data_IF_228744497626
#
_entry.id   IF_228744497626
#
_cell.length_a   1.000
_cell.length_b   1.000
_cell.length_c   1.000
_cell.angle_alpha   90.00
_cell.angle_beta   90.00
_cell.angle_gamma   90.00
#
_symmetry.space_group_name_H-M   'P 1'
#
loop_
_entity.id
_entity.type
_entity.pdbx_description
1 polymer ?
#
# COMPACT_ATOMS: atom_id res chain seq x y z
N UNK A 1 -28.17 -15.68 -50.49
CA UNK A 1 -27.61 -15.46 -51.80
C UNK A 1 -26.31 -14.69 -51.75
N UNK A 2 -25.11 -15.48 -52.49
CA UNK A 2 -24.05 -14.24 -52.37
C UNK A 2 -23.28 -13.66 -51.58
N UNK A 3 -21.83 -13.34 -51.30
CA UNK A 3 -20.48 -13.97 -51.79
C UNK A 3 -19.59 -13.08 -50.89
N UNK A 4 -18.59 -13.64 -50.23
CA UNK A 4 -16.89 -13.24 -49.86
C UNK A 4 -16.51 -12.49 -50.44
N UNK A 5 -15.91 -11.04 -49.71
CA UNK A 5 -14.39 -11.12 -50.24
C UNK A 5 -13.43 -11.48 -49.40
N UNK A 6 -12.69 -11.86 -49.07
CA UNK A 6 -11.30 -11.92 -48.38
C UNK A 6 -10.34 -10.68 -48.68
N UNK A 7 -9.82 -10.35 -47.37
CA UNK A 7 -8.50 -9.01 -47.80
C UNK A 7 -7.31 -9.51 -46.76
N UNK A 8 -6.23 -10.16 -47.22
CA UNK A 8 -5.06 -10.81 -47.25
C UNK A 8 -4.08 -9.61 -47.40
N UNK A 9 -3.50 -9.23 -46.60
CA UNK A 9 -2.23 -8.52 -46.99
C UNK A 9 -0.87 -8.52 -45.94
N UNK A 10 -0.38 -9.52 -45.91
CA UNK A 10 1.20 -9.90 -45.44
C UNK A 10 2.40 -8.77 -45.53
N UNK A 11 2.86 -8.18 -44.49
CA UNK A 11 4.12 -7.23 -45.27
C UNK A 11 4.99 -7.76 -44.05
N UNK A 12 6.17 -8.58 -44.12
CA UNK A 12 7.17 -9.54 -43.63
C UNK A 12 8.34 -8.59 -43.32
N UNK A 13 8.82 -8.10 -42.15
CA UNK A 13 9.94 -8.46 -41.62
C UNK A 13 11.32 -7.48 -41.66
N UNK A 14 12.05 -7.10 -41.10
CA UNK A 14 13.18 -6.39 -41.24
C UNK A 14 13.63 -6.32 -39.99
N UNK A 15 14.55 -7.55 -39.24
CA UNK A 15 15.28 -7.90 -38.23
C UNK A 15 17.11 -7.32 -38.41
N UNK A 16 17.60 -6.08 -37.55
CA UNK A 16 18.58 -5.92 -37.66
C UNK A 16 19.46 -6.14 -36.39
N UNK A 17 20.27 -7.08 -35.99
CA UNK A 17 21.01 -7.34 -35.13
C UNK A 17 21.91 -6.56 -35.50
N UNK A 18 22.84 -6.19 -34.03
CA UNK A 18 24.46 -5.56 -33.82
C UNK A 18 24.26 -5.30 -32.41
N UNK A 19 24.75 -6.41 -31.96
CA UNK A 19 25.91 -7.21 -30.88
C UNK A 19 26.61 -6.18 -30.09
N UNK A 20 27.15 -7.31 -29.22
CA UNK A 20 27.29 -7.26 -27.95
C UNK A 20 28.98 -6.57 -27.57
N UNK A 21 29.26 -6.09 -25.79
CA UNK A 21 30.25 -5.75 -25.97
C UNK A 21 30.36 -5.32 -24.36
N UNK A 22 30.89 -6.29 -23.80
CA UNK A 22 31.22 -6.74 -22.76
C UNK A 22 32.72 -6.27 -21.96
N UNK A 23 32.97 -5.39 -21.18
CA UNK A 23 34.16 -5.91 -20.04
C UNK A 23 34.58 -4.89 -19.09
N UNK A 24 34.35 -5.59 -17.78
CA UNK A 24 35.72 -5.20 -16.69
C UNK A 24 35.38 -3.94 -16.14
N UNK A 25 34.85 -4.18 -14.70
CA UNK A 25 35.56 -3.30 -13.65
C UNK A 25 36.55 -3.84 -12.89
N UNK A 26 37.58 -2.66 -12.45
CA UNK A 26 38.41 -3.40 -10.62
C UNK A 26 37.79 -2.69 -10.39
N UNK A 27 37.91 -3.76 -8.71
CA UNK A 27 37.99 -3.37 -7.58
C UNK A 27 38.99 -2.25 -7.26
N UNK A 28 39.02 -1.61 -6.24
CA UNK A 28 40.07 -1.43 -5.46
C UNK A 28 40.12 -0.70 -3.93
N UNK A 29 40.16 -1.58 -3.69
CA UNK A 29 40.66 -1.17 -2.06
C UNK A 29 41.25 -0.40 -1.99
N UNK A 30 40.79 0.98 -0.88
CA UNK A 30 42.02 1.55 0.43
C UNK A 30 42.20 1.04 1.13
N UNK A 31 42.55 0.92 2.22
CA UNK A 31 42.62 1.03 3.61
C UNK A 31 44.44 1.63 4.08
N UNK A 32 44.75 2.63 4.34
CA UNK A 32 45.77 2.47 5.64
C UNK A 32 45.32 4.33 5.80
N UNK A 33 45.27 3.69 7.16
CA UNK A 33 46.01 3.83 8.40
C UNK A 33 46.32 5.71 8.84
N UNK A 34 45.70 6.15 10.61
CA UNK A 34 46.85 6.74 10.99
C UNK A 34 46.46 6.20 12.49
N UNK A 35 47.68 6.57 13.40
CA UNK A 35 47.66 6.65 14.84
C UNK A 35 49.28 6.94 14.83
N UNK A 36 49.37 8.35 15.58
CA UNK A 36 50.23 7.85 17.09
C UNK A 36 49.31 8.99 18.14
N UNK A 37 49.26 8.65 19.10
CA UNK A 37 51.05 8.04 20.17
C UNK A 37 50.19 7.93 21.54
N UNK A 38 50.39 7.13 22.65
CA UNK A 38 51.33 6.98 24.11
C UNK A 38 51.06 8.06 25.06
N UNK A 39 51.03 8.25 26.00
CA UNK A 39 50.92 6.76 26.91
C UNK A 39 51.10 7.23 28.56
N UNK A 40 50.55 6.46 29.88
CA UNK A 40 50.33 6.81 31.00
C UNK A 40 48.84 6.72 31.63
N UNK A 41 48.96 6.42 32.92
CA UNK A 41 49.49 5.45 33.77
C UNK A 41 48.62 4.91 34.58
N UNK A 42 48.55 3.46 35.04
CA UNK A 42 48.31 2.56 36.81
C UNK A 42 47.20 2.27 36.57
N UNK A 43 46.82 1.52 36.96
CA UNK A 43 46.08 0.58 38.02
C UNK A 43 44.32 0.30 38.67
N UNK A 44 44.24 -1.21 38.25
CA UNK A 44 43.22 -1.67 39.30
C UNK A 44 41.74 -1.35 39.31
N UNK A 45 40.91 -2.45 38.69
CA UNK A 45 39.79 -3.07 39.08
C UNK A 45 38.73 -2.51 39.06
N UNK A 46 37.41 -2.94 37.52
CA UNK A 46 36.12 -2.79 38.12
C UNK A 46 35.85 -3.40 36.46
N UNK A 47 35.98 -4.31 35.61
CA UNK A 47 35.28 -4.39 34.38
C UNK A 47 34.37 -4.90 34.35
N UNK A 48 32.88 -4.26 34.59
CA UNK A 48 31.70 -4.15 33.97
C UNK A 48 32.19 -4.13 32.39
N UNK A 49 31.64 -5.41 31.84
CA UNK A 49 31.51 -5.35 30.16
C UNK A 49 30.67 -3.90 29.91
N UNK A 50 30.99 -3.13 28.78
CA UNK A 50 30.18 -2.52 28.12
C UNK A 50 28.73 -3.36 27.49
N UNK A 51 27.40 -3.04 28.13
CA UNK A 51 27.11 -4.18 27.24
C UNK A 51 26.18 -3.19 26.00
N UNK A 52 27.05 -3.78 24.85
CA UNK A 52 26.48 -3.24 23.26
C UNK A 52 24.90 -2.77 23.27
N UNK A 53 24.82 -1.74 23.43
CA UNK A 53 23.38 -1.04 22.80
C UNK A 53 22.90 -1.49 21.92
N UNK A 54 22.00 -2.76 22.55
CA UNK A 54 21.06 -3.13 21.73
C UNK A 54 19.61 -2.05 21.45
N UNK A 55 20.38 -1.64 19.92
CA UNK A 55 18.55 -1.01 19.39
C UNK A 55 17.76 -2.01 19.43
N UNK A 56 16.65 -1.08 20.07
CA UNK A 56 15.60 -2.42 19.99
C UNK A 56 14.88 -2.57 19.06
N UNK A 57 14.73 -4.22 18.94
CA UNK A 57 13.77 -5.03 18.38
C UNK A 57 12.83 -4.52 18.17
N UNK A 58 12.03 -4.26 16.94
CA UNK A 58 10.88 -3.70 16.40
C UNK A 58 9.73 -5.09 17.03
N UNK A 59 8.76 -4.62 18.32
CA UNK A 59 8.27 -5.29 18.68
C UNK A 59 7.38 -5.72 17.71
N UNK A 60 7.15 -6.84 16.77
CA UNK A 60 5.78 -7.15 16.11
C UNK A 60 4.57 -6.53 16.89
N UNK A 61 3.81 -5.87 15.46
CA UNK A 61 2.51 -5.04 15.62
C UNK A 61 1.91 -6.52 16.42
N UNK A 62 0.78 -6.37 17.16
CA UNK A 62 -0.36 -7.02 17.44
C UNK A 62 -1.23 -7.34 15.99
N UNK A 63 -1.36 -8.27 15.50
CA UNK A 63 -2.33 -8.44 14.36
C UNK A 63 -3.70 -7.60 14.13
N UNK A 64 -3.87 -6.96 13.18
CA UNK A 64 -5.22 -6.28 13.13
C UNK A 64 -6.24 -7.61 12.87
N UNK A 65 -7.56 -7.01 13.82
CA UNK A 65 -8.55 -7.99 13.53
C UNK A 65 -9.58 -7.61 12.52
N UNK A 66 -9.61 -8.03 11.26
CA UNK A 66 -10.15 -7.77 9.66
C UNK A 66 -11.79 -7.51 10.04
N UNK A 67 -12.25 -8.10 11.30
CA UNK A 67 -13.87 -8.09 11.25
C UNK A 67 -14.29 -6.97 12.47
N UNK A 68 -13.18 -6.37 12.75
CA UNK A 68 -13.57 -5.18 13.69
C UNK A 68 -13.12 -3.44 13.17
N UNK A 69 -13.89 -2.46 13.60
CA UNK A 69 -13.53 -1.45 13.47
C UNK A 69 -12.19 -1.35 13.64
N UNK A 70 -11.30 -0.69 12.86
CA UNK A 70 -9.65 -0.78 13.64
C UNK A 70 -9.45 0.62 14.45
N UNK A 71 -10.33 1.80 14.31
CA UNK A 71 -10.33 3.12 15.24
C UNK A 71 -10.75 3.27 16.02
N UNK A 72 -11.75 1.86 16.73
CA UNK A 72 -12.83 2.01 17.62
C UNK A 72 -13.62 2.43 17.29
N UNK A 73 -15.29 3.19 18.05
CA UNK A 73 -16.55 3.92 17.62
C UNK A 73 -16.55 4.89 16.59
N UNK A 74 -17.42 4.73 15.45
CA UNK A 74 -17.32 5.34 14.39
C UNK A 74 -17.55 7.01 14.82
N UNK A 75 -17.25 8.07 13.92
CA UNK A 75 -18.18 9.55 14.76
C UNK A 75 -19.28 9.17 13.68
N UNK A 76 -20.27 10.25 14.37
CA UNK A 76 -21.53 10.38 13.45
C UNK A 76 -20.98 11.87 12.71
N UNK A 77 -21.71 11.81 11.47
CA UNK A 77 -21.24 12.74 10.55
C UNK A 77 -22.60 13.56 10.76
N UNK A 78 -22.13 15.23 10.61
CA UNK A 78 -23.16 16.19 10.75
C UNK A 78 -23.93 15.80 9.10
N UNK A 79 -25.05 16.25 8.92
CA UNK A 79 -25.88 16.96 7.38
C UNK A 79 -24.91 18.13 7.16
N UNK A 80 -23.83 17.77 5.91
CA UNK A 80 -23.06 18.95 5.15
C UNK A 80 -21.61 18.92 5.82
N UNK A 81 -21.37 18.31 7.04
CA UNK A 81 -20.01 18.56 7.14
C UNK A 81 -18.88 17.71 6.21
N UNK A 82 -18.19 19.07 5.82
CA UNK A 82 -17.04 19.19 5.04
C UNK A 82 -15.84 18.08 4.95
N UNK A 83 -15.95 16.93 4.94
CA UNK A 83 -15.09 16.25 5.91
C UNK A 83 -14.22 15.68 3.95
N UNK A 84 -13.03 14.85 4.47
CA UNK A 84 -12.37 14.45 3.73
C UNK A 84 -11.21 13.11 4.08
N UNK A 85 -11.18 12.43 3.15
CA UNK A 85 -9.95 10.97 3.62
C UNK A 85 -8.12 11.58 3.35
N UNK A 86 -7.79 11.05 4.61
CA UNK A 86 -6.02 11.93 3.86
C UNK A 86 -5.73 10.03 4.24
N UNK A 87 -4.79 10.04 3.32
CA UNK A 87 -4.05 7.82 3.51
C UNK A 87 -2.88 8.75 3.27
N UNK A 88 -2.04 7.69 4.05
CA UNK A 88 -0.96 7.85 4.30
C UNK A 88 -0.27 6.60 4.31
N UNK A 89 0.28 6.61 3.16
CA UNK A 89 0.97 5.09 2.65
C UNK A 89 1.96 4.93 3.98
N UNK A 90 2.68 5.75 4.08
CA UNK A 90 3.92 4.91 4.96
C UNK A 90 3.42 4.67 6.21
N UNK A 91 2.67 5.32 7.00
CA UNK A 91 2.23 5.12 8.12
C UNK A 91 0.54 3.84 8.29
N UNK A 92 0.13 3.38 6.88
CA UNK A 92 -0.72 2.55 6.61
C UNK A 92 -2.35 2.71 6.64
N UNK A 93 -2.81 4.13 6.72
CA UNK A 93 -3.93 4.63 7.52
C UNK A 93 -4.63 5.06 6.81
N UNK A 94 -5.89 5.74 6.96
CA UNK A 94 -6.82 6.58 6.41
C UNK A 94 -7.29 7.03 7.02
N UNK A 95 -7.22 8.25 7.42
CA UNK A 95 -7.78 9.52 8.07
C UNK A 95 -9.20 10.07 7.73
N UNK A 96 -9.87 9.85 8.40
CA UNK A 96 -11.50 10.68 8.02
C UNK A 96 -10.97 12.30 9.00
N UNK A 97 -11.28 13.05 8.21
CA UNK A 97 -10.26 14.71 8.57
C UNK A 97 -11.80 15.40 8.39
N UNK A 98 -11.86 16.47 9.56
CA UNK A 98 -12.78 17.64 9.51
C UNK A 98 -11.99 18.84 9.25
N UNK A 99 -11.45 19.87 8.07
CA UNK A 99 -10.33 21.07 8.86
C UNK A 99 -8.99 19.67 8.78
N UNK A 100 -8.33 20.21 9.96
CA UNK A 100 -7.05 20.13 10.70
C UNK A 100 -7.54 18.48 11.55
N UNK A 101 -8.72 18.34 11.87
CA UNK A 101 -9.18 17.63 13.36
C UNK A 101 -9.32 16.26 12.40
N UNK A 102 -8.82 14.68 13.50
CA UNK A 102 -9.17 13.89 12.78
C UNK A 102 -10.12 13.54 13.55
N UNK A 103 -10.99 13.00 13.09
CA UNK A 103 -12.87 11.98 13.27
C UNK A 103 -12.70 10.65 13.51
N UNK A 104 -11.73 10.15 13.14
CA UNK A 104 -11.64 8.70 12.90
C UNK A 104 -9.91 8.30 12.30
N UNK A 105 -9.35 7.57 12.14
CA UNK A 105 -8.53 6.71 12.14
C UNK A 105 -8.60 4.76 11.88
N UNK A 106 -8.70 4.69 10.43
CA UNK A 106 -8.66 3.46 9.96
C UNK A 106 -7.11 2.76 9.60
N UNK A 107 -6.83 1.54 10.05
CA UNK A 107 -6.00 0.97 8.94
C UNK A 107 -6.16 0.27 8.42
N UNK A 108 -4.85 1.04 7.21
CA UNK A 108 -5.11 0.24 6.01
C UNK A 108 -4.12 -0.85 5.36
N UNK A 109 -4.45 -1.55 4.33
CA UNK A 109 -3.26 -1.94 3.54
C UNK A 109 -2.99 -1.17 2.16
N UNK A 110 -2.42 -0.58 1.37
CA UNK A 110 -2.25 0.10 0.15
C UNK A 110 -1.29 -0.55 -0.42
N UNK A 111 -0.81 -0.28 -1.86
CA UNK A 111 0.06 -0.90 -2.82
C UNK A 111 1.32 -1.39 -2.08
N UNK A 112 1.76 -2.30 -3.01
CA UNK A 112 3.12 -3.35 -2.79
C UNK A 112 4.27 -2.42 -3.05
N UNK A 113 3.67 -1.54 -4.03
CA UNK A 113 4.97 -0.31 -4.39
C UNK A 113 5.90 -0.96 -5.38
N UNK A 114 6.23 -2.32 -5.80
CA UNK A 114 7.07 -2.83 -6.32
C UNK A 114 6.94 -2.82 -7.89
N UNK A 115 6.06 -2.17 -8.37
CA UNK A 115 6.10 -1.23 -9.88
C UNK A 115 5.13 -0.52 -9.46
N UNK A 116 4.59 0.33 -10.75
CA UNK A 116 3.68 1.28 -11.37
C UNK A 116 2.14 0.64 -11.00
N UNK A 117 2.03 -1.05 -11.37
CA UNK A 117 0.48 -1.55 -11.47
C UNK A 117 -0.06 -1.87 -9.78
N UNK A 118 1.27 -2.11 -9.32
CA UNK A 118 0.99 -2.47 -7.63
C UNK A 118 1.29 -1.01 -6.73
N UNK A 119 1.52 0.10 -7.56
CA UNK A 119 1.89 1.14 -6.41
C UNK A 119 0.77 2.13 -6.31
N UNK A 120 -0.11 2.34 -5.08
CA UNK A 120 -0.69 3.12 -4.80
C UNK A 120 -0.59 4.76 -5.06
N UNK A 121 -1.07 5.83 -6.21
CA UNK A 121 -0.53 6.73 -6.86
C UNK A 121 -0.42 8.10 -5.65
N UNK A 122 0.18 8.40 -5.22
CA UNK A 122 -0.16 9.80 -4.33
C UNK A 122 -0.69 10.95 -5.80
N UNK A 123 -1.17 11.63 -4.92
CA UNK A 123 -1.95 12.95 -5.37
C UNK A 123 -3.56 13.20 -4.40
N UNK A 124 -4.32 14.10 -5.39
CA UNK A 124 -4.99 14.54 -5.05
C UNK A 124 -6.41 13.85 -5.60
N UNK A 125 -7.35 13.61 -5.26
CA UNK A 125 -8.37 12.40 -6.29
C UNK A 125 -9.65 13.07 -5.32
N UNK A 126 -11.11 12.53 -5.79
CA UNK A 126 -12.05 12.20 -5.35
C UNK A 126 -12.80 11.34 -5.73
N UNK A 127 -14.01 10.86 -4.37
CA UNK A 127 -14.61 9.72 -4.41
C UNK A 127 -16.08 9.88 -5.99
N UNK A 128 -15.56 8.71 -6.68
CA UNK A 128 -16.32 8.17 -7.92
C UNK A 128 -17.64 7.78 -7.89
N UNK A 129 -18.11 7.51 -8.49
CA UNK A 129 -20.32 7.44 -7.75
C UNK A 129 -20.07 6.03 -8.08
N UNK A 130 -18.62 5.52 -8.80
CA UNK A 130 -18.89 4.14 -8.82
C UNK A 130 -18.51 2.75 -7.44
N UNK A 131 -19.39 2.43 -6.62
CA UNK A 131 -19.27 1.86 -5.50
C UNK A 131 -20.53 0.11 -5.49
N UNK A 132 -19.91 -0.48 -4.65
CA UNK A 132 -20.99 -1.75 -4.63
C UNK A 132 -20.58 -2.35 -3.22
N UNK A 133 -21.44 -3.40 -3.55
CA UNK A 133 -21.46 -4.42 -1.76
C UNK A 133 -20.31 -5.49 -2.26
N UNK A 134 -20.30 -5.87 -3.48
CA UNK A 134 -18.82 -6.81 -3.67
C UNK A 134 -18.71 -7.10 -5.22
N UNK A 135 -17.47 -7.18 -5.51
CA UNK A 135 -16.84 -7.18 -6.36
C UNK A 135 -16.07 -8.82 -6.52
N UNK A 136 -15.58 -8.78 -8.06
CA UNK A 136 -14.80 -10.45 -7.86
C UNK A 136 -13.67 -10.12 -9.22
N UNK A 137 -12.48 -10.27 -9.23
CA UNK A 137 -11.38 -9.35 -10.27
C UNK A 137 -10.65 -11.08 -10.28
N UNK A 138 -11.35 -11.67 -11.71
CA UNK A 138 -10.34 -12.47 -11.48
C UNK A 138 -9.46 -12.89 -12.23
N UNK A 139 -8.67 -11.93 -12.42
CA UNK A 139 -7.00 -11.80 -13.09
C UNK A 139 -6.27 -12.14 -11.97
N UNK A 140 -7.12 -11.45 -10.52
CA UNK A 140 -5.87 -11.42 -9.07
C UNK A 140 -6.68 -12.51 -8.35
N UNK A 141 -7.63 -13.33 -8.87
CA UNK A 141 -8.40 -14.32 -7.73
C UNK A 141 -8.79 -13.82 -6.96
N UNK A 142 -9.12 -12.60 -6.61
CA UNK A 142 -9.63 -11.74 -5.59
C UNK A 142 -10.52 -10.54 -5.82
N UNK A 143 -11.47 -11.18 -4.64
CA UNK A 143 -12.71 -10.48 -4.50
C UNK A 143 -12.40 -9.59 -3.42
N UNK A 144 -13.77 -8.25 -2.90
CA UNK A 144 -14.12 -7.80 -1.22
C UNK A 144 -15.20 -7.59 -1.44
N UNK A 145 -15.55 -6.74 -0.48
CA UNK A 145 -16.90 -6.31 -0.34
C UNK A 145 -16.46 -4.57 -0.19
N UNK A 146 -17.55 -3.90 -0.14
CA UNK A 146 -18.13 -2.35 -0.11
C UNK A 146 -16.74 -1.90 -0.69
N UNK A 147 -16.69 -2.07 -1.83
CA UNK A 147 -15.98 -1.47 -2.54
C UNK A 147 -16.09 -0.04 -3.37
N UNK A 148 -15.58 1.34 -3.01
CA UNK A 148 -15.77 2.47 -3.23
C UNK A 148 -14.56 2.93 -3.94
N UNK A 149 -14.94 3.30 -5.51
CA UNK A 149 -13.98 4.42 -6.62
C UNK A 149 -13.31 5.41 -6.32
N UNK A 150 -11.92 5.62 -6.61
CA UNK A 150 -11.87 6.73 -5.96
C UNK A 150 -10.62 7.12 -7.12
N UNK A 151 -10.70 6.41 -8.38
CA UNK A 151 -9.85 6.77 -9.41
C UNK A 151 -9.59 5.78 -10.78
N UNK A 152 -9.88 6.39 -11.66
CA UNK A 152 -9.87 5.71 -12.78
C UNK A 152 -11.16 4.27 -13.26
N UNK A 153 -12.45 5.10 -12.59
CA UNK A 153 -13.72 4.53 -12.52
C UNK A 153 -13.64 2.69 -12.43
N UNK A 154 -13.48 2.50 -11.13
CA UNK A 154 -12.98 1.12 -10.85
C UNK A 154 -11.99 0.55 -10.86
N UNK A 155 -11.06 0.90 -11.39
CA UNK A 155 -9.64 0.18 -11.10
C UNK A 155 -8.97 0.51 -9.68
N UNK A 156 -8.89 1.78 -9.39
CA UNK A 156 -8.61 2.05 -7.46
C UNK A 156 -9.67 2.20 -6.74
N UNK A 157 -9.55 1.46 -5.85
CA UNK A 157 -10.68 1.28 -4.97
C UNK A 157 -10.13 1.65 -3.57
N UNK A 158 -10.71 1.86 -2.26
CA UNK A 158 -11.29 0.96 -0.87
C UNK A 158 -12.34 0.21 -0.82
N UNK A 159 -11.42 -1.02 -0.47
CA UNK A 159 -12.68 -2.30 -0.39
C UNK A 159 -12.26 -2.75 1.27
N UNK A 160 -12.89 -3.80 1.65
CA UNK A 160 -12.32 -4.51 2.75
C UNK A 160 -11.41 -5.58 1.95
N UNK A 161 -10.56 -6.18 2.92
CA UNK A 161 -9.44 -7.26 2.50
C UNK A 161 -9.57 -8.06 2.06
N UNK A 162 -9.25 -8.79 0.90
CA UNK A 162 -9.34 -9.28 -0.21
C UNK A 162 -10.12 -11.33 0.24
N UNK A 163 -10.83 -11.45 -0.43
CA UNK A 163 -11.79 -12.59 -0.32
C UNK A 163 -11.59 -13.51 -1.58
N UNK A 164 -12.27 -14.68 -1.77
CA UNK A 164 -11.86 -15.80 -2.57
C UNK A 164 -13.32 -15.46 -3.18
N UNK A 165 -13.49 -16.54 -4.24
CA UNK A 165 -14.91 -16.12 -5.08
C UNK A 165 -16.56 -16.38 -4.94
N UNK A 166 -16.05 -17.66 -3.29
CA UNK A 166 -17.24 -17.85 -2.70
C UNK A 166 -17.02 -16.94 -1.13
N UNK A 167 -16.28 -15.78 -1.69
CA UNK A 167 -16.46 -14.82 -0.43
C UNK A 167 -15.74 -15.21 0.98
N UNK A 168 -15.09 -15.78 0.99
CA UNK A 168 -14.62 -16.41 1.95
C UNK A 168 -13.19 -15.13 2.56
N UNK A 169 -12.62 -14.90 3.79
CA UNK A 169 -11.38 -13.98 4.15
C UNK A 169 -10.09 -15.19 3.22
N UNK A 170 -9.58 -13.90 2.74
CA UNK A 170 -8.32 -14.64 2.56
C UNK A 170 -7.46 -13.78 3.49
N UNK A 171 -6.98 -15.12 4.53
CA UNK A 171 -6.53 -14.75 5.52
C UNK A 171 -4.87 -14.20 6.17
N UNK A 172 -3.94 -14.78 4.73
CA UNK A 172 -2.61 -14.52 4.93
C UNK A 172 -2.94 -12.72 4.41
N UNK A 173 -3.56 -12.24 3.21
CA UNK A 173 -3.41 -11.01 3.19
C UNK A 173 -4.26 -10.29 4.52
N UNK A 174 -5.51 -10.33 4.65
CA UNK A 174 -5.79 -10.04 5.95
C UNK A 174 -4.92 -9.55 7.53
N UNK A 175 -4.06 -10.52 7.40
CA UNK A 175 -3.20 -10.82 8.52
C UNK A 175 -2.04 -9.57 8.48
N UNK A 176 -2.15 -9.18 7.21
CA UNK A 176 -0.84 -8.23 6.67
C UNK A 176 -2.00 -6.77 6.73
N UNK A 177 -2.94 -6.50 7.70
CA UNK A 177 -3.74 -5.30 7.71
C UNK A 177 -3.03 -4.36 8.48
N UNK A 178 -2.41 -2.89 7.40
CA UNK A 178 -1.28 -2.24 8.45
C UNK A 178 0.30 -2.22 7.95
N UNK A 179 0.43 -3.32 6.92
CA UNK A 179 1.45 -3.22 5.91
C UNK A 179 1.04 -3.33 4.59
N UNK A 180 2.14 -2.84 3.55
CA UNK A 180 1.36 -2.75 2.26
C UNK A 180 1.50 -4.16 1.30
N UNK A 181 0.23 -4.22 1.05
CA UNK A 181 -0.13 -5.82 0.57
C UNK A 181 -1.27 -5.77 -0.55
N UNK A 182 -1.20 -4.65 -1.80
CA UNK A 182 -1.99 -4.61 -2.20
C UNK A 182 -1.71 -4.34 -3.98
N UNK A 183 -2.58 -4.74 -4.97
CA UNK A 183 -2.46 -4.20 -6.20
C UNK A 183 -2.83 -2.75 -6.38
N UNK A 184 -2.46 -1.60 -5.48
CA UNK A 184 -2.59 0.32 -5.76
C UNK A 184 -3.73 0.35 -5.12
N UNK A 185 -5.04 -0.69 -4.59
CA UNK A 185 -6.00 -0.46 -4.08
C UNK A 185 -5.39 -0.47 -2.64
N UNK A 186 -6.74 0.62 -1.26
CA UNK A 186 -6.83 0.74 -0.27
C UNK A 186 -7.61 -0.81 0.71
N UNK A 187 -6.86 -1.58 1.38
CA UNK A 187 -7.35 -2.67 1.84
C UNK A 187 -7.95 -2.14 3.30
N UNK A 188 -9.44 -2.44 3.74
CA UNK A 188 -9.53 -2.02 5.25
C UNK A 188 -10.00 -3.30 5.82
N UNK A 189 -10.07 -2.98 7.19
CA UNK A 189 -11.15 -3.85 8.10
C UNK A 189 -12.25 -4.08 7.20
N UNK A 190 -13.49 -5.18 6.78
CA UNK A 190 -14.72 -5.07 6.86
C UNK A 190 -15.47 -4.46 7.17
N UNK A 191 -15.77 -3.87 8.48
CA UNK A 191 -16.50 -2.76 9.19
C UNK A 191 -15.96 -1.22 8.61
N UNK A 192 -14.88 -0.96 8.58
CA UNK A 192 -14.28 0.32 8.02
C UNK A 192 -14.93 0.68 6.47
N UNK A 193 -14.75 -0.71 5.62
CA UNK A 193 -14.76 -0.68 4.38
C UNK A 193 -16.29 -0.30 4.51
N UNK A 194 -17.38 -1.15 4.72
CA UNK A 194 -18.69 -0.89 5.16
C UNK A 194 -18.88 0.81 5.41
N UNK A 195 -18.02 1.03 6.53
CA UNK A 195 -18.18 2.87 6.90
C UNK A 195 -17.91 3.09 5.97
N UNK A 196 -17.30 3.39 5.05
CA UNK A 196 -16.56 4.19 4.31
C UNK A 196 -17.75 4.48 2.87
N UNK A 197 -18.23 3.24 2.14
CA UNK A 197 -19.68 2.87 1.24
C UNK A 197 -20.44 3.78 1.54
N UNK A 198 -21.04 3.33 3.39
CA UNK A 198 -21.90 3.78 3.74
C UNK A 198 -22.20 5.82 4.02
N UNK A 199 -20.97 6.10 4.17
CA UNK A 199 -20.97 7.76 4.89
C UNK A 199 -20.48 8.34 4.21
N UNK A 200 -19.24 8.20 3.19
CA UNK A 200 -18.82 8.98 2.59
C UNK A 200 -19.48 9.16 1.28
N UNK A 201 -19.74 10.56 0.89
CA UNK A 201 -20.40 10.79 -0.37
C UNK A 201 -19.44 11.02 -1.98
N UNK A 202 -20.23 11.02 -2.57
CA UNK A 202 -19.79 11.02 -4.24
C UNK A 202 -18.88 12.45 -3.85
N UNK A 203 -17.85 12.82 -5.03
CA UNK A 203 -16.81 14.00 -4.88
C UNK A 203 -16.86 14.30 -3.29
N UNK A 204 -15.76 13.49 -2.90
CA UNK A 204 -15.59 13.80 -1.39
C UNK A 204 -14.05 13.56 -1.79
N UNK A 205 -13.37 14.64 -1.07
CA UNK A 205 -12.01 14.73 -1.59
C UNK A 205 -11.27 13.54 -0.61
N UNK A 206 -10.21 12.91 -1.53
CA UNK A 206 -9.03 12.10 -1.20
C UNK A 206 -7.88 12.49 -1.36
N UNK A 207 -6.71 12.53 -0.31
CA UNK A 207 -5.59 12.89 -0.41
C UNK A 207 -4.67 11.82 0.36
N UNK A 208 -3.73 11.17 -1.00
CA UNK A 208 -3.16 10.40 -0.97
C UNK A 208 -1.50 10.34 -0.93
N UNK A 209 -0.88 10.98 0.27
CA UNK A 209 0.81 10.79 0.26
C UNK A 209 1.86 9.87 0.66
N UNK A 210 2.95 10.00 0.81
CA UNK A 210 3.67 8.77 1.76
C UNK A 210 3.78 8.91 2.69
#
# INVERSE_FOLDING_TARGET
MKLMIKGCRIVTALFLLLTITACSLPFQSNTLLNSPAKQGSQSAASTAKPRADRKPAAQKAVPVSWDKPSGGTYPVLKKNESIWLDVSIKDQKVYIKEGNNTLYTMIASTGLDTNPDTTTPTGTYYIQAERGKWFYAPKYNEGAKYWVSWKNHGEFLFHSVPMDADQHILTADAEKLGEKDSHGCIHLTVPDAKWIYEHIPYNTKVVIHS
#
